data_IF_407448375198
#
_entry.id   IF_407448375198
#
_cell.length_a   1.000
_cell.length_b   1.000
_cell.length_c   1.000
_cell.angle_alpha   90.00
_cell.angle_beta   90.00
_cell.angle_gamma   90.00
#
_symmetry.space_group_name_H-M   'P 1'
#
loop_
_entity.id
_entity.type
_entity.pdbx_description
1 polymer ?
#
# COMPACT_ATOMS: atom_id res chain seq x y z
N UNK A 1 3.03 -95.61 -16.72
CA UNK A 1 2.15 -94.32 -15.82
C UNK A 1 3.28 -93.58 -14.84
N UNK A 2 3.46 -92.88 -15.20
CA UNK A 2 4.35 -91.45 -14.29
C UNK A 2 4.08 -90.70 -13.70
N UNK A 3 2.78 -90.67 -12.57
CA UNK A 3 2.66 -89.77 -11.56
C UNK A 3 3.13 -88.44 -11.56
N UNK A 4 2.89 -87.49 -12.01
CA UNK A 4 3.86 -85.85 -11.99
C UNK A 4 2.77 -85.95 -10.73
N UNK A 5 3.52 -85.64 -9.30
CA UNK A 5 3.27 -84.94 -8.18
C UNK A 5 3.70 -83.80 -8.59
N UNK A 6 2.73 -82.10 -8.40
CA UNK A 6 3.15 -81.34 -8.11
C UNK A 6 3.16 -81.04 -7.21
N UNK A 7 4.84 -80.61 -6.26
CA UNK A 7 4.57 -79.65 -5.03
C UNK A 7 4.19 -78.02 -5.12
N UNK A 8 2.66 -78.34 -4.70
CA UNK A 8 2.50 -76.68 -4.52
C UNK A 8 3.10 -76.18 -3.13
N UNK A 9 4.13 -75.24 -3.32
CA UNK A 9 4.70 -74.83 -2.84
C UNK A 9 3.55 -73.29 -1.90
N UNK A 10 3.59 -73.94 -0.58
CA UNK A 10 2.98 -72.89 0.65
C UNK A 10 3.25 -71.68 0.77
N UNK A 11 2.96 -70.66 -0.52
CA UNK A 11 2.99 -69.23 0.30
C UNK A 11 2.47 -69.26 1.57
N UNK A 12 3.54 -68.84 2.51
CA UNK A 12 3.56 -68.25 3.78
C UNK A 12 3.02 -66.54 3.78
N UNK A 13 1.71 -66.75 3.84
CA UNK A 13 1.00 -65.36 3.72
C UNK A 13 1.40 -64.87 5.18
N UNK A 14 1.65 -63.63 5.07
CA UNK A 14 1.90 -62.45 6.10
C UNK A 14 0.71 -62.53 6.86
N UNK A 15 1.18 -63.09 8.47
CA UNK A 15 -0.02 -63.22 9.63
C UNK A 15 -0.38 -61.66 9.79
N UNK A 16 -2.38 -61.62 9.82
CA UNK A 16 -2.79 -60.57 10.56
C UNK A 16 -2.22 -59.52 11.43
N UNK A 17 -1.82 -60.61 12.44
CA UNK A 17 -0.62 -59.84 13.48
C UNK A 17 0.68 -59.35 13.05
N UNK A 18 1.40 -60.02 12.09
CA UNK A 18 2.38 -59.82 11.68
C UNK A 18 2.44 -58.57 10.81
N UNK A 19 1.18 -58.05 10.58
CA UNK A 19 0.89 -57.06 9.56
C UNK A 19 1.19 -55.53 10.01
N UNK A 20 -0.09 -55.62 11.18
CA UNK A 20 -0.66 -54.95 12.26
C UNK A 20 0.75 -54.67 12.74
N UNK A 21 1.90 -55.45 13.17
CA UNK A 21 2.59 -55.29 14.26
C UNK A 21 4.16 -54.30 13.29
N UNK A 22 3.96 -54.58 12.08
CA UNK A 22 4.57 -53.97 11.29
C UNK A 22 4.28 -52.17 10.83
N UNK A 23 2.73 -52.26 10.64
CA UNK A 23 1.56 -51.11 10.63
C UNK A 23 2.08 -49.80 11.93
N UNK A 24 2.22 -50.26 13.06
CA UNK A 24 2.22 -49.99 14.54
C UNK A 24 4.24 -49.23 14.40
N UNK A 25 4.98 -50.58 14.14
CA UNK A 25 6.39 -49.64 14.22
C UNK A 25 7.07 -49.20 13.20
N UNK A 26 6.31 -48.92 12.01
CA UNK A 26 6.49 -47.46 10.28
C UNK A 26 5.82 -46.36 11.09
N UNK A 27 4.53 -46.09 11.71
CA UNK A 27 4.27 -45.26 12.61
C UNK A 27 5.06 -44.93 13.73
N UNK A 28 5.44 -45.57 14.67
CA UNK A 28 6.34 -45.11 15.67
C UNK A 28 7.60 -44.52 14.84
N UNK A 29 8.02 -45.26 14.15
CA UNK A 29 9.38 -44.92 13.26
C UNK A 29 8.98 -43.45 12.75
N UNK A 30 8.03 -43.32 11.77
CA UNK A 30 7.70 -42.34 11.50
C UNK A 30 7.55 -41.08 12.73
N UNK A 31 6.92 -40.94 13.73
CA UNK A 31 6.77 -39.96 14.73
C UNK A 31 8.08 -39.86 15.46
N UNK A 32 9.23 -40.70 15.87
CA UNK A 32 10.30 -40.50 15.89
C UNK A 32 10.89 -39.39 15.21
N UNK A 33 11.22 -40.01 13.60
CA UNK A 33 11.76 -39.40 12.93
C UNK A 33 11.66 -37.82 12.65
N UNK A 34 9.99 -37.28 12.62
CA UNK A 34 9.16 -36.10 12.64
C UNK A 34 9.73 -35.73 13.87
N UNK A 35 9.29 -35.95 15.01
CA UNK A 35 10.32 -35.46 16.12
C UNK A 35 12.02 -35.09 16.14
N UNK A 36 12.47 -35.53 15.67
CA UNK A 36 14.26 -35.62 15.62
C UNK A 36 14.56 -34.25 14.97
N UNK A 37 13.45 -34.53 13.35
CA UNK A 37 13.11 -33.41 12.38
C UNK A 37 13.13 -31.97 13.17
N UNK A 38 12.22 -32.02 14.13
CA UNK A 38 11.47 -31.17 14.35
C UNK A 38 12.53 -30.61 15.67
N UNK A 39 12.88 -30.81 16.64
CA UNK A 39 13.93 -29.88 17.64
C UNK A 39 15.16 -30.72 17.47
N UNK A 40 15.68 -31.18 16.06
CA UNK A 40 16.90 -30.66 15.24
C UNK A 40 17.65 -29.23 15.10
N UNK A 41 16.06 -28.58 14.87
CA UNK A 41 15.58 -27.26 13.93
C UNK A 41 15.73 -27.63 12.41
N UNK A 42 16.22 -28.54 11.28
CA UNK A 42 16.49 -29.15 10.32
C UNK A 42 15.45 -28.70 9.73
N UNK A 43 14.12 -28.47 9.86
CA UNK A 43 13.09 -28.18 9.34
C UNK A 43 13.20 -26.40 8.88
N UNK A 44 13.19 -25.97 10.24
CA UNK A 44 13.29 -24.20 10.03
C UNK A 44 15.26 -23.90 9.56
N UNK A 45 15.87 -25.01 9.76
CA UNK A 45 16.94 -24.35 8.71
C UNK A 45 16.59 -24.65 7.23
N UNK A 46 15.86 -25.52 6.42
CA UNK A 46 15.93 -25.84 5.05
C UNK A 46 14.71 -25.03 4.38
N UNK A 47 13.72 -24.26 5.86
CA UNK A 47 13.04 -23.01 5.25
C UNK A 47 13.47 -21.98 4.64
N UNK A 48 14.81 -21.91 5.78
CA UNK A 48 15.22 -20.33 6.10
C UNK A 48 16.47 -20.67 5.02
N UNK A 49 16.70 -22.16 4.27
CA UNK A 49 17.90 -21.58 3.08
C UNK A 49 17.16 -21.48 1.88
N UNK A 50 15.87 -22.17 1.56
CA UNK A 50 15.01 -21.57 0.52
C UNK A 50 14.68 -20.41 0.30
N UNK A 51 14.43 -19.54 1.36
CA UNK A 51 14.29 -18.14 1.62
C UNK A 51 15.15 -17.63 1.00
N UNK A 52 16.59 -18.14 1.59
CA UNK A 52 17.71 -17.68 0.84
C UNK A 52 17.88 -17.52 -0.05
N UNK A 53 17.80 -18.73 -0.93
CA UNK A 53 17.72 -19.25 -2.00
C UNK A 53 16.84 -18.16 -3.23
N UNK A 54 15.75 -18.32 -2.87
CA UNK A 54 14.79 -17.53 -2.96
C UNK A 54 15.22 -15.97 -3.70
N UNK A 55 15.45 -15.05 -2.29
CA UNK A 55 16.10 -13.78 -2.24
C UNK A 55 17.20 -13.54 -3.19
N UNK A 56 18.27 -14.87 -3.48
CA UNK A 56 19.22 -14.49 -4.10
C UNK A 56 18.68 -14.80 -5.64
N UNK A 57 17.74 -16.04 -6.23
CA UNK A 57 17.58 -15.71 -7.88
C UNK A 57 16.78 -14.03 -7.63
N UNK A 58 15.74 -13.59 -7.00
CA UNK A 58 15.05 -12.39 -7.02
C UNK A 58 16.52 -11.16 -7.38
N UNK A 59 17.31 -11.39 -6.38
CA UNK A 59 18.71 -10.43 -6.59
C UNK A 59 19.46 -10.27 -7.94
N UNK A 60 19.69 -11.96 -8.57
CA UNK A 60 20.43 -11.67 -9.65
C UNK A 60 19.23 -11.68 -11.03
N UNK A 61 18.04 -12.06 -11.33
CA UNK A 61 17.44 -11.22 -12.15
C UNK A 61 16.74 -9.44 -11.89
N UNK A 62 16.82 -9.16 -10.40
CA UNK A 62 17.09 -7.45 -10.61
C UNK A 62 18.33 -6.75 -11.06
N UNK A 63 19.42 -7.47 -10.89
CA UNK A 63 21.19 -7.53 -11.46
C UNK A 63 21.52 -7.21 -12.86
N UNK A 64 20.70 -8.63 -13.22
CA UNK A 64 20.28 -8.62 -15.59
C UNK A 64 19.56 -7.91 -15.49
N UNK A 65 18.58 -7.13 -14.87
CA UNK A 65 17.41 -6.43 -15.74
C UNK A 65 18.29 -4.85 -15.36
N UNK A 66 19.06 -4.62 -14.48
CA UNK A 66 20.04 -3.04 -14.26
C UNK A 66 21.19 -3.27 -15.47
N UNK A 67 21.46 -4.34 -15.63
CA UNK A 67 22.64 -4.48 -16.76
C UNK A 67 22.19 -4.28 -18.55
N UNK A 68 20.93 -4.55 -18.43
CA UNK A 68 19.73 -4.96 -19.95
C UNK A 68 19.91 -3.08 -19.95
N UNK A 69 18.84 -2.48 -18.75
CA UNK A 69 18.97 -1.22 -19.00
C UNK A 69 20.07 -0.06 -19.18
N UNK A 70 20.76 -0.66 -18.51
CA UNK A 70 22.38 -0.19 -19.07
C UNK A 70 22.91 0.08 -20.75
N UNK A 71 22.67 -1.44 -20.79
CA UNK A 71 23.13 -1.48 -22.70
C UNK A 71 21.91 -0.86 -23.41
N UNK A 72 20.56 -1.08 -23.34
CA UNK A 72 19.62 -0.04 -23.85
C UNK A 72 19.91 1.66 -23.82
N UNK A 73 19.97 2.00 -22.83
CA UNK A 73 20.92 3.67 -22.92
C UNK A 73 22.21 3.82 -23.48
N UNK A 74 23.22 2.66 -23.50
CA UNK A 74 24.19 2.79 -24.84
C UNK A 74 23.56 3.01 -25.99
N UNK A 75 22.94 1.97 -26.29
CA UNK A 75 22.31 1.95 -27.78
C UNK A 75 21.10 2.69 -28.26
N UNK A 76 20.58 3.48 -27.41
CA UNK A 76 19.53 4.18 -27.45
C UNK A 76 18.21 3.61 -28.16
N UNK A 77 18.23 2.62 -27.10
CA UNK A 77 16.87 1.52 -27.41
C UNK A 77 15.89 1.39 -26.40
N UNK A 78 14.60 1.34 -26.15
CA UNK A 78 13.71 1.09 -25.06
C UNK A 78 14.54 0.58 -23.88
N UNK A 79 14.67 1.12 -22.46
CA UNK A 79 14.93 0.31 -21.86
C UNK A 79 13.88 -0.37 -21.24
N UNK A 80 14.15 -1.98 -20.29
CA UNK A 80 13.56 -3.13 -20.23
C UNK A 80 12.66 -2.29 -18.85
N UNK A 81 11.60 -2.92 -18.54
CA UNK A 81 10.66 -2.28 -17.39
C UNK A 81 10.81 -2.72 -16.33
N UNK A 82 11.05 -2.31 -14.92
CA UNK A 82 10.83 -3.10 -13.46
C UNK A 82 9.76 -3.56 -13.40
N UNK A 83 8.81 -2.93 -14.27
CA UNK A 83 7.34 -3.61 -13.81
C UNK A 83 7.19 -5.20 -14.67
N UNK A 84 7.70 -5.18 -15.40
CA UNK A 84 7.47 -6.38 -16.25
C UNK A 84 8.47 -7.46 -15.54
N UNK A 85 9.84 -7.22 -15.23
CA UNK A 85 10.32 -8.06 -14.12
C UNK A 85 9.52 -7.90 -12.57
N UNK A 86 9.02 -7.59 -12.28
CA UNK A 86 8.59 -7.61 -10.73
C UNK A 86 6.93 -8.49 -11.66
N UNK A 87 6.45 -8.86 -12.64
CA UNK A 87 5.14 -9.31 -13.22
C UNK A 87 5.66 -10.66 -13.34
N UNK A 88 7.10 -10.83 -14.25
CA UNK A 88 7.82 -12.05 -14.47
C UNK A 88 8.26 -12.56 -13.13
N UNK A 89 8.68 -12.14 -11.91
CA UNK A 89 8.63 -12.67 -10.81
C UNK A 89 7.63 -13.27 -10.19
N UNK A 90 6.40 -12.74 -10.00
CA UNK A 90 5.20 -13.03 -9.51
C UNK A 90 4.54 -14.39 -10.32
N UNK A 91 4.69 -14.17 -11.58
CA UNK A 91 4.28 -15.69 -12.74
C UNK A 91 5.31 -16.65 -12.29
N UNK A 92 6.89 -16.49 -11.68
CA UNK A 92 7.69 -17.57 -11.96
C UNK A 92 7.57 -17.80 -9.91
N UNK A 93 6.36 -17.33 -8.96
CA UNK A 93 6.27 -17.48 -8.04
C UNK A 93 7.67 -17.10 -7.28
N UNK A 94 8.38 -16.65 -7.28
CA UNK A 94 9.22 -15.90 -6.95
C UNK A 94 9.05 -14.89 -5.22
N UNK A 95 7.90 -14.52 -6.21
CA UNK A 95 7.31 -12.63 -5.05
C UNK A 95 5.88 -13.74 -5.25
N UNK A 96 5.18 -13.57 -3.47
CA UNK A 96 3.37 -13.42 -4.17
C UNK A 96 2.87 -12.11 -4.19
N UNK A 97 1.87 -12.06 -4.17
CA UNK A 97 0.83 -11.11 -4.44
C UNK A 97 1.28 -9.81 -3.35
N UNK A 98 0.92 -10.29 -2.06
CA UNK A 98 1.06 -9.34 -1.00
C UNK A 98 2.42 -8.63 -1.45
N UNK A 99 3.81 -9.49 -1.22
CA UNK A 99 5.56 -9.07 -1.98
C UNK A 99 5.18 -7.76 -3.08
N UNK A 100 4.86 -8.56 -4.17
CA UNK A 100 4.68 -7.55 -4.70
C UNK A 100 3.84 -6.33 -4.52
N UNK A 101 2.86 -6.14 -3.97
CA UNK A 101 2.28 -4.66 -3.42
C UNK A 101 2.60 -3.94 -2.52
N UNK A 102 3.68 -4.95 -1.71
CA UNK A 102 5.23 -4.41 -0.90
C UNK A 102 6.37 -3.84 -1.37
N UNK A 103 6.49 -4.44 -2.83
CA UNK A 103 7.22 -3.86 -3.85
C UNK A 103 6.77 -2.48 -4.60
N UNK A 104 5.56 -2.68 -5.22
CA UNK A 104 4.92 -1.65 -5.70
C UNK A 104 4.94 -0.12 -4.82
N UNK A 105 4.59 -0.50 -3.38
CA UNK A 105 4.42 0.45 -2.61
C UNK A 105 6.15 0.85 -2.04
N UNK A 106 6.72 0.20 -1.80
CA UNK A 106 7.84 0.82 -1.06
C UNK A 106 9.24 1.02 -1.86
N UNK A 107 9.11 0.29 -2.91
CA UNK A 107 9.96 0.04 -3.96
C UNK A 107 11.43 -1.13 -3.70
N UNK A 108 10.77 -1.70 -2.60
CA UNK A 108 12.10 -2.72 -1.89
C UNK A 108 11.11 -4.25 -1.02
N UNK A 109 11.50 -5.36 -0.77
CA UNK A 109 11.04 -6.42 -0.18
C UNK A 109 12.55 -6.89 0.41
N UNK A 110 11.76 -7.22 2.09
CA UNK A 110 12.72 -8.07 2.70
C UNK A 110 12.33 -9.62 3.07
N UNK A 111 13.31 -10.70 2.34
CA UNK A 111 13.39 -11.93 2.44
C UNK A 111 14.58 -12.86 3.07
N UNK A 112 14.60 -13.29 4.25
CA UNK A 112 15.66 -14.41 4.75
C UNK A 112 16.13 -12.80 5.51
N UNK A 113 15.74 -11.95 6.13
CA UNK A 113 16.62 -10.94 6.69
C UNK A 113 17.08 -9.80 5.45
N UNK A 114 17.42 -10.16 4.25
CA UNK A 114 18.24 -9.50 3.26
C UNK A 114 16.82 -8.29 2.61
N UNK A 115 17.18 -7.33 2.40
CA UNK A 115 16.44 -6.18 2.10
C UNK A 115 16.83 -6.19 0.25
N UNK A 116 16.12 -6.47 -0.77
CA UNK A 116 16.45 -6.45 -2.17
C UNK A 116 15.37 -4.96 -2.26
N UNK A 117 16.51 -4.22 -3.04
CA UNK A 117 15.82 -2.89 -3.77
C UNK A 117 15.25 -2.46 -5.18
N UNK A 118 14.54 -2.81 -5.46
CA UNK A 118 13.79 -2.53 -7.17
C UNK A 118 13.94 -1.57 -7.11
N UNK A 119 13.69 0.18 -6.18
CA UNK A 119 13.47 1.42 -6.56
C UNK A 119 13.91 1.97 -5.18
N UNK A 120 14.53 3.22 -5.54
CA UNK A 120 13.95 3.87 -4.34
C UNK A 120 12.87 4.94 -3.64
N UNK A 121 11.96 4.44 -5.02
CA UNK A 121 10.33 4.76 -4.64
C UNK A 121 8.79 4.21 -5.02
N UNK A 122 7.86 4.45 -4.38
CA UNK A 122 7.38 3.56 -5.06
C UNK A 122 7.22 3.57 -6.62
N UNK A 123 6.43 2.38 -6.92
CA UNK A 123 6.95 1.77 -8.79
C UNK A 123 5.86 2.28 -9.59
N UNK A 124 5.66 3.25 -10.13
CA UNK A 124 4.25 3.71 -11.20
C UNK A 124 4.44 2.50 -12.38
N UNK A 125 3.02 2.82 -12.31
CA UNK A 125 2.69 1.57 -13.81
C UNK A 125 3.30 2.43 -15.28
N UNK A 126 3.35 1.46 -15.86
CA UNK A 126 4.34 1.57 -17.64
C UNK A 126 3.82 3.17 -18.06
N UNK A 127 4.41 3.77 -18.27
CA UNK A 127 3.68 4.90 -18.95
C UNK A 127 3.50 6.44 -18.03
N UNK A 128 3.56 5.92 -16.86
CA UNK A 128 3.33 7.26 -15.92
C UNK A 128 4.40 7.98 -15.71
N UNK A 129 4.24 8.86 -15.08
CA UNK A 129 5.62 9.83 -15.05
C UNK A 129 5.22 10.40 -13.45
N UNK A 130 6.10 10.41 -12.78
CA UNK A 130 5.84 11.07 -11.26
C UNK A 130 6.01 12.74 -11.50
N UNK A 131 5.14 13.54 -11.03
CA UNK A 131 4.98 14.57 -10.52
C UNK A 131 5.49 14.89 -8.86
N UNK A 132 5.98 16.18 -9.03
CA UNK A 132 6.10 16.71 -7.63
C UNK A 132 4.95 17.21 -6.96
N UNK A 133 3.93 17.19 -7.79
CA UNK A 133 3.13 17.90 -7.22
C UNK A 133 1.62 18.27 -8.14
N UNK A 134 0.42 17.95 -7.49
CA UNK A 134 -0.88 18.86 -8.49
C UNK A 134 -1.46 19.94 -7.61
N UNK A 135 -1.62 21.12 -8.85
CA UNK A 135 -1.87 22.54 -8.54
C UNK A 135 -3.41 22.60 -8.84
N UNK A 136 -4.38 22.74 -7.95
CA UNK A 136 -5.97 22.58 -7.92
C UNK A 136 -6.17 24.56 -8.48
N UNK A 137 -6.64 24.52 -9.45
CA UNK A 137 -6.96 26.47 -9.62
C UNK A 137 -8.31 26.55 -8.99
N UNK A 138 -8.90 25.81 -8.25
CA UNK A 138 -10.05 26.07 -7.15
C UNK A 138 -11.46 25.55 -7.57
N UNK A 139 -11.26 24.31 -8.68
CA UNK A 139 -12.37 24.01 -8.79
C UNK A 139 -12.50 22.08 -9.00
N UNK A 140 -10.70 21.56 -9.05
CA UNK A 140 -10.54 20.37 -8.91
C UNK A 140 -10.10 19.79 -7.79
N UNK A 141 -10.70 18.16 -7.28
CA UNK A 141 -10.84 17.76 -6.08
C UNK A 141 -10.62 16.22 -6.43
N UNK A 142 -10.29 15.17 -5.76
CA UNK A 142 -10.42 13.86 -5.62
C UNK A 142 -11.07 13.04 -4.55
N UNK A 143 -11.58 12.49 -4.81
CA UNK A 143 -12.52 10.70 -4.37
C UNK A 143 -11.83 9.85 -4.09
N UNK A 144 -11.39 9.93 -2.58
CA UNK A 144 -10.43 9.11 -1.95
C UNK A 144 -11.29 7.42 -2.46
N UNK A 145 -12.39 7.28 -2.56
CA UNK A 145 -13.60 5.90 -2.39
C UNK A 145 -13.02 5.51 -0.81
N UNK A 146 -12.81 6.32 0.36
CA UNK A 146 -12.66 5.68 1.32
C UNK A 146 -13.60 6.57 2.39
N UNK A 147 -14.30 6.04 3.36
CA UNK A 147 -15.15 6.20 4.17
C UNK A 147 -14.62 6.27 5.75
N UNK A 148 -14.05 7.58 6.04
CA UNK A 148 -13.16 7.54 7.51
C UNK A 148 -14.14 7.17 8.38
N UNK A 149 -13.55 7.39 9.40
CA UNK A 149 -14.24 6.31 10.91
C UNK A 149 -13.44 7.30 11.92
N UNK A 150 -13.54 6.72 13.33
CA UNK A 150 -12.82 7.29 14.26
C UNK A 150 -11.32 7.06 14.66
N UNK A 151 -11.09 5.54 13.92
CA UNK A 151 -9.76 5.23 13.94
C UNK A 151 -8.86 5.22 12.83
N UNK A 152 -9.58 6.12 12.26
CA UNK A 152 -8.69 6.61 10.74
C UNK A 152 -7.54 7.71 11.14
N UNK A 153 -6.91 7.53 10.20
CA UNK A 153 -5.35 8.62 10.41
C UNK A 153 -5.30 9.10 8.71
N UNK A 154 -4.77 10.76 9.21
CA UNK A 154 -4.93 10.98 7.74
C UNK A 154 -3.25 11.98 7.87
N UNK A 155 -2.73 12.21 6.63
CA UNK A 155 -1.22 12.79 6.17
C UNK A 155 -1.37 13.78 4.88
N UNK A 156 -1.46 14.56 4.99
CA UNK A 156 -1.15 15.34 3.84
C UNK A 156 -0.64 16.81 3.87
N UNK A 157 0.22 16.74 2.68
CA UNK A 157 1.33 17.45 2.06
C UNK A 157 0.81 18.56 1.10
N UNK A 158 0.76 19.77 1.65
CA UNK A 158 -0.17 20.84 0.99
C UNK A 158 0.48 21.98 1.28
N UNK A 159 0.17 22.71 -0.10
CA UNK A 159 0.38 24.74 -0.01
C UNK A 159 -1.12 24.92 0.02
N UNK A 160 -0.99 25.77 0.56
CA UNK A 160 -2.41 26.46 0.67
C UNK A 160 -2.35 28.16 0.03
N UNK A 161 -2.56 27.93 -1.19
CA UNK A 161 -2.20 29.30 -1.62
C UNK A 161 -3.44 30.84 -1.73
N UNK A 162 -4.71 30.32 -0.68
CA UNK A 162 -5.60 31.29 -0.80
C UNK A 162 -6.21 31.56 0.80
N UNK A 163 -6.63 32.25 1.29
CA UNK A 163 -6.81 32.66 2.66
C UNK A 163 -8.26 32.06 3.10
N UNK A 164 -9.62 31.76 2.48
CA UNK A 164 -10.95 31.65 2.73
C UNK A 164 -11.29 30.51 2.94
N UNK A 165 -11.41 30.06 3.92
CA UNK A 165 -12.09 28.84 4.56
C UNK A 165 -11.83 27.09 3.02
N UNK A 166 -10.38 27.10 2.76
CA UNK A 166 -9.52 25.67 1.90
C UNK A 166 -9.92 24.82 2.84
N UNK A 167 -10.72 23.78 2.19
CA UNK A 167 -10.73 22.22 2.67
C UNK A 167 -9.75 21.56 2.17
N UNK A 168 -8.85 21.24 3.34
CA UNK A 168 -7.98 19.93 2.99
C UNK A 168 -8.49 18.68 2.48
N UNK A 169 -9.33 17.88 3.20
CA UNK A 169 -10.25 16.84 3.04
C UNK A 169 -11.58 16.85 3.95
N UNK A 170 -12.35 16.76 3.03
CA UNK A 170 -13.47 16.36 4.16
C UNK A 170 -14.27 14.87 4.08
N UNK A 171 -14.98 14.46 4.86
CA UNK A 171 -16.37 13.20 4.60
C UNK A 171 -17.39 14.11 5.59
N UNK A 172 -18.66 14.41 5.06
CA UNK A 172 -19.73 15.09 5.52
C UNK A 172 -20.86 14.48 5.38
N UNK A 173 -21.84 14.09 6.63
CA UNK A 173 -23.06 13.92 6.02
C UNK A 173 -24.65 14.84 5.77
N UNK A 174 -24.25 15.73 6.43
CA UNK A 174 -24.29 17.16 6.36
C UNK A 174 -24.20 18.06 7.24
N UNK A 175 -24.78 19.53 7.84
CA UNK A 175 -23.98 20.53 8.41
C UNK A 175 -24.36 19.73 10.08
N UNK A 176 -24.80 19.38 10.51
CA UNK A 176 -25.00 19.17 12.28
C UNK A 176 -24.61 17.64 12.27
N UNK A 177 -24.14 16.75 11.25
CA UNK A 177 -23.76 15.38 12.18
C UNK A 177 -22.52 14.76 11.83
N UNK A 178 -21.91 13.53 11.42
CA UNK A 178 -20.95 13.03 11.63
C UNK A 178 -20.10 13.56 10.40
N UNK A 179 -18.72 14.14 10.95
CA UNK A 179 -18.07 14.20 10.11
C UNK A 179 -16.07 14.42 10.19
N UNK A 180 -15.44 14.35 9.59
CA UNK A 180 -14.15 13.78 9.44
C UNK A 180 -13.61 14.91 8.76
N UNK A 181 -12.80 15.72 8.75
CA UNK A 181 -12.60 17.06 7.97
C UNK A 181 -11.64 18.21 8.46
N UNK A 182 -10.63 18.41 7.74
CA UNK A 182 -9.80 19.90 7.73
C UNK A 182 -9.87 20.91 6.89
N UNK A 183 -9.98 22.10 7.57
CA UNK A 183 -10.27 23.10 6.87
C UNK A 183 -8.84 24.73 7.60
N UNK A 184 -8.33 25.28 6.60
CA UNK A 184 -7.71 26.37 7.00
C UNK A 184 -8.75 27.32 6.82
N UNK A 185 -9.03 28.25 8.05
CA UNK A 185 -9.82 29.23 8.13
C UNK A 185 -9.21 30.57 7.88
N UNK A 186 -9.14 31.69 7.28
CA UNK A 186 -8.64 33.04 7.26
C UNK A 186 -6.97 32.63 7.71
N UNK A 187 -6.50 31.84 7.05
CA UNK A 187 -5.06 31.33 7.04
C UNK A 187 -4.16 31.25 8.43
N UNK A 188 -4.82 31.45 9.39
CA UNK A 188 -4.29 31.32 10.84
C UNK A 188 -5.10 29.92 11.83
N UNK A 189 -6.33 30.32 11.20
CA UNK A 189 -7.27 28.75 11.96
C UNK A 189 -6.87 28.17 11.11
N UNK A 190 -6.71 26.53 11.90
CA UNK A 190 -7.69 25.33 11.44
C UNK A 190 -8.39 24.77 12.59
N UNK A 191 -9.80 24.42 11.35
CA UNK A 191 -10.84 23.70 11.95
C UNK A 191 -10.77 22.64 11.71
N UNK A 192 -10.87 21.55 12.99
CA UNK A 192 -11.40 19.98 12.44
C UNK A 192 -11.98 19.65 13.00
N UNK A 193 -12.89 19.20 11.83
CA UNK A 193 -14.61 18.67 12.59
C UNK A 193 -14.00 17.31 13.04
N UNK A 194 -14.06 16.04 13.88
CA UNK A 194 -13.91 14.67 14.14
C UNK A 194 -15.30 13.89 14.87
N UNK A 195 -15.97 13.35 14.08
CA UNK A 195 -17.40 13.03 14.42
C UNK A 195 -18.23 14.46 14.58
N UNK A 196 -18.98 14.61 15.74
CA UNK A 196 -19.65 15.61 15.99
C UNK A 196 -19.32 17.06 16.62
N UNK A 197 -18.51 17.08 16.77
CA UNK A 197 -17.37 18.06 17.17
C UNK A 197 -16.65 18.89 16.66
N UNK A 198 -16.82 20.18 16.70
CA UNK A 198 -15.83 21.35 15.89
C UNK A 198 -14.85 21.61 16.66
N UNK A 199 -13.29 21.74 16.33
CA UNK A 199 -12.40 22.17 17.02
C UNK A 199 -11.65 23.08 16.21
N UNK A 200 -11.88 24.58 17.02
CA UNK A 200 -10.39 25.87 16.64
C UNK A 200 -9.14 25.35 17.05
N UNK A 201 -8.39 25.57 16.13
CA UNK A 201 -7.03 25.66 16.65
C UNK A 201 -6.08 26.80 15.83
N UNK A 202 -5.34 27.77 16.55
CA UNK A 202 -4.39 28.79 16.26
C UNK A 202 -3.04 28.40 15.56
N UNK A 203 -2.50 28.51 14.51
CA UNK A 203 -1.63 28.46 14.44
C UNK A 203 -1.08 29.33 13.57
N UNK A 204 0.69 29.56 13.39
CA UNK A 204 0.82 30.76 13.02
C UNK A 204 0.33 30.65 11.47
N UNK A 205 0.39 31.72 10.21
CA UNK A 205 0.09 31.73 8.89
C UNK A 205 0.47 30.56 8.22
N UNK A 206 0.10 29.60 7.47
CA UNK A 206 0.18 29.00 6.51
C UNK A 206 0.13 28.90 5.36
N UNK A 207 -0.47 30.08 4.96
CA UNK A 207 -0.84 30.52 3.66
C UNK A 207 0.72 31.11 2.77
N UNK A 208 0.66 30.15 1.50
CA UNK A 208 1.67 30.20 0.48
C UNK A 208 3.11 29.42 0.82
N UNK A 209 2.99 28.54 2.37
CA UNK A 209 4.27 28.08 2.93
C UNK A 209 3.73 26.12 2.46
N UNK A 210 4.71 25.65 2.40
CA UNK A 210 4.56 24.12 1.89
C UNK A 210 3.93 23.41 3.66
N UNK A 211 3.45 22.70 3.85
CA UNK A 211 3.46 22.22 5.50
C UNK A 211 2.91 20.53 5.24
N UNK A 212 2.95 19.89 6.22
CA UNK A 212 2.51 18.73 6.59
C UNK A 212 1.34 18.86 7.50
N UNK A 213 0.35 18.23 7.30
CA UNK A 213 -0.50 18.33 8.17
C UNK A 213 -0.98 16.58 8.43
N UNK A 214 -1.23 16.31 9.47
CA UNK A 214 -1.28 15.22 10.07
C UNK A 214 -2.63 14.92 11.17
N UNK A 215 -3.46 14.30 10.72
CA UNK A 215 -4.27 13.87 11.73
C UNK A 215 -4.60 12.12 12.52
N UNK A 216 -3.83 11.83 13.30
CA UNK A 216 -3.64 10.12 13.63
C UNK A 216 -4.49 10.81 14.93
N UNK A 217 -6.02 9.63 14.46
CA UNK A 217 -6.62 9.82 15.19
C UNK A 217 -7.09 11.23 15.71
N UNK A 218 -7.68 11.18 17.04
CA UNK A 218 -8.12 12.76 17.92
C UNK A 218 -6.76 13.30 17.66
N UNK A 219 -5.59 13.39 17.30
CA UNK A 219 -3.98 13.87 17.64
C UNK A 219 -3.96 14.75 16.45
N UNK A 220 -3.77 15.96 16.57
CA UNK A 220 -3.37 16.87 15.03
C UNK A 220 -1.96 17.47 15.23
N UNK A 221 -1.45 17.42 14.28
CA UNK A 221 -0.02 17.28 13.79
C UNK A 221 0.12 18.46 12.59
N UNK A 222 1.24 19.87 12.74
CA UNK A 222 1.57 20.70 11.65
C UNK A 222 2.77 20.28 11.56
N UNK A 223 3.63 19.94 10.97
CA UNK A 223 5.00 19.61 10.81
C UNK A 223 5.90 18.89 11.53
N UNK A 224 5.21 17.95 11.82
CA UNK A 224 5.26 16.99 13.07
C UNK A 224 5.42 17.62 14.75
N UNK A 225 4.57 18.96 14.48
CA UNK A 225 4.42 19.76 16.10
C UNK A 225 2.27 19.19 15.98
N UNK A 226 2.52 18.73 17.57
CA UNK A 226 1.67 18.08 18.37
C UNK A 226 0.76 20.04 18.48
N UNK A 227 -0.16 20.21 18.05
CA UNK A 227 -1.23 21.56 17.69
C UNK A 227 -2.12 21.27 19.01
N UNK A 228 -3.21 20.31 18.93
CA UNK A 228 -4.04 19.91 19.33
C UNK A 228 -4.90 18.27 19.71
N UNK A 229 -5.35 18.43 20.59
CA UNK A 229 -5.79 17.31 20.80
C UNK A 229 -7.58 17.36 20.97
N UNK A 230 -8.16 16.20 20.45
CA UNK A 230 -9.45 16.43 20.30
C UNK A 230 -9.94 15.43 21.05
N UNK A 231 -11.21 15.50 21.98
CA UNK A 231 -11.53 14.51 22.77
C UNK A 231 -12.23 13.26 21.94
N UNK A 232 -11.71 12.11 22.21
CA UNK A 232 -12.14 10.89 21.60
C UNK A 232 -14.03 10.87 21.35
N UNK A 233 -14.30 10.09 20.00
CA UNK A 233 -15.23 9.65 19.75
C UNK A 233 -15.70 8.43 18.89
N UNK A 234 -16.66 7.56 18.81
CA UNK A 234 -16.63 6.54 18.03
C UNK A 234 -17.41 7.15 16.99
N UNK A 235 -17.49 7.03 15.77
CA UNK A 235 -18.18 7.23 14.54
C UNK A 235 -17.85 6.74 13.48
N UNK A 236 -18.69 6.52 12.16
CA UNK A 236 -18.21 5.91 11.07
C UNK A 236 -18.84 7.13 10.36
N UNK A 237 -17.83 7.49 9.42
CA UNK A 237 -19.48 8.59 8.01
C UNK A 237 -19.53 7.75 7.04
N UNK A 238 -20.65 8.09 6.64
CA UNK A 238 -21.39 7.89 6.10
C UNK A 238 -20.65 7.46 3.84
N UNK A 239 -20.56 8.88 4.21
CA UNK A 239 -19.85 9.11 2.66
C UNK A 239 -18.18 9.39 2.56
N UNK A 240 -18.06 8.88 1.44
CA UNK A 240 -16.61 9.27 0.95
C UNK A 240 -15.49 10.78 1.63
N UNK A 241 -14.30 10.32 1.53
CA UNK A 241 -13.85 11.62 1.51
C UNK A 241 -13.03 11.92 0.74
N UNK A 242 -13.17 13.47 0.50
CA UNK A 242 -12.85 14.03 -0.73
C UNK A 242 -11.20 15.22 -0.24
N UNK A 243 -10.76 14.97 -0.96
CA UNK A 243 -9.14 15.83 -0.44
C UNK A 243 -9.50 17.25 -1.30
N UNK A 244 -9.21 18.21 -1.13
CA UNK A 244 -9.01 19.79 -1.60
C UNK A 244 -10.82 20.21 -1.72
N UNK A 245 -11.87 19.15 -1.31
CA UNK A 245 -12.92 20.12 -1.33
C UNK A 245 -13.85 19.35 -0.39
N UNK A 246 -14.95 20.31 0.33
CA UNK A 246 -15.74 20.19 1.02
C UNK A 246 -17.02 19.59 0.28
N UNK A 247 -18.22 18.52 0.55
CA UNK A 247 -19.61 18.37 0.30
C UNK A 247 -20.33 18.33 1.73
N UNK A 248 -21.39 17.91 1.22
CA UNK A 248 -22.50 18.08 1.73
C UNK A 248 -23.36 17.36 1.15
N UNK A 249 -23.51 15.39 1.61
CA UNK A 249 -23.49 14.38 0.81
C UNK A 249 -23.11 14.55 -0.19
N UNK A 250 -23.19 13.75 -1.17
CA UNK A 250 -22.48 13.31 -2.46
C UNK A 250 -22.60 14.83 -3.75
N UNK A 251 -23.82 15.85 -3.09
CA UNK A 251 -23.83 16.69 -4.33
C UNK A 251 -23.44 17.85 -4.20
N UNK A 252 -23.67 18.02 -2.89
CA UNK A 252 -22.71 19.91 -2.36
C UNK A 252 -21.29 19.81 -2.74
N UNK A 253 -20.45 20.57 -3.58
CA UNK A 253 -19.24 20.62 -3.26
C UNK A 253 -18.91 21.90 -2.98
N UNK A 254 -17.99 22.25 -1.92
CA UNK A 254 -17.22 23.68 -1.81
C UNK A 254 -16.36 23.50 -1.32
N UNK A 255 -15.95 24.86 -0.84
CA UNK A 255 -14.75 25.33 -0.35
C UNK A 255 -13.35 24.72 -0.92
N UNK A 256 -13.17 24.06 -2.82
CA UNK A 256 -12.22 23.85 -3.52
C UNK A 256 -11.56 25.47 -3.26
N UNK A 257 -9.94 25.83 -3.43
CA UNK A 257 -9.30 26.41 -3.19
C UNK A 257 -8.41 26.18 -4.09
N UNK A 258 -7.06 27.20 -4.60
CA UNK A 258 -5.99 27.25 -4.81
C UNK A 258 -5.21 26.28 -4.06
N UNK A 259 -4.99 25.47 -4.56
CA UNK A 259 -4.17 24.53 -3.70
C UNK A 259 -3.08 23.44 -4.84
N UNK A 260 -2.11 23.61 -3.45
CA UNK A 260 -0.77 22.37 -4.40
C UNK A 260 -1.26 21.33 -3.77
N UNK A 261 -1.11 19.86 -3.82
CA UNK A 261 -1.05 18.74 -3.12
C UNK A 261 0.09 17.82 -3.57
N UNK A 262 1.21 17.27 -2.69
CA UNK A 262 1.98 17.05 -2.85
C UNK A 262 1.84 15.08 -2.40
N UNK A 263 1.32 15.13 -1.65
CA UNK A 263 0.84 13.75 -1.41
C UNK A 263 0.13 13.42 -0.50
N UNK A 264 -0.84 12.43 -0.32
CA UNK A 264 -1.94 12.02 0.93
C UNK A 264 -1.95 10.28 0.98
N UNK A 265 -1.36 10.56 2.28
CA UNK A 265 -1.65 8.98 2.88
C UNK A 265 -3.23 8.75 3.87
N UNK A 266 -4.01 7.79 4.08
CA UNK A 266 -4.63 7.55 4.89
C UNK A 266 -4.79 6.11 5.50
N UNK A 267 -4.59 6.00 6.85
CA UNK A 267 -4.58 4.42 7.80
C UNK A 267 -5.76 4.62 7.94
N UNK A 268 -6.58 3.03 8.27
CA UNK A 268 -7.47 2.49 8.75
C UNK A 268 -7.05 2.04 10.14
N UNK A 269 -7.21 1.83 10.95
CA UNK A 269 -6.53 0.75 12.36
C UNK A 269 -5.46 0.53 11.88
N UNK A 270 -4.50 1.66 11.76
CA UNK A 270 -2.97 1.94 11.73
C UNK A 270 -2.74 1.10 10.36
N UNK A 271 -3.45 0.82 9.38
CA UNK A 271 -3.23 0.01 8.31
C UNK A 271 -2.83 1.21 7.11
N UNK A 272 -2.07 1.39 6.57
CA UNK A 272 -1.90 2.01 5.49
C UNK A 272 -3.09 1.60 4.37
N UNK A 273 -4.13 2.34 3.98
CA UNK A 273 -5.27 1.75 3.32
C UNK A 273 -5.03 2.95 1.68
N UNK A 274 -4.55 4.03 1.59
CA UNK A 274 -4.55 4.77 0.74
C UNK A 274 -2.88 5.22 1.35
N UNK A 275 -2.34 5.28 -0.13
CA UNK A 275 -0.87 6.44 -0.25
C UNK A 275 -1.26 6.87 -1.92
N UNK A 276 -1.27 8.11 -1.83
CA UNK A 276 -1.79 8.57 -3.04
C UNK A 276 -0.24 9.63 -3.37
N UNK A 277 0.33 9.40 -4.69
CA UNK A 277 1.26 10.18 -5.54
C UNK A 277 0.69 11.24 -6.58
N UNK A 278 1.12 12.00 -6.79
CA UNK A 278 0.79 12.63 -8.26
C UNK A 278 1.78 12.35 -9.37
N UNK A 279 0.77 12.05 -10.54
CA UNK A 279 1.48 11.54 -11.79
C UNK A 279 0.97 12.41 -12.91
N UNK A 280 1.69 11.85 -13.74
CA UNK A 280 0.49 11.89 -15.36
C UNK A 280 0.08 10.40 -15.62
N UNK A 281 -0.79 10.06 -16.33
CA UNK A 281 -0.96 9.04 -16.81
C UNK A 281 -0.18 8.36 -18.23
N UNK A 282 -0.87 7.45 -18.57
CA UNK A 282 -0.06 7.15 -20.38
C UNK A 282 -0.51 8.27 -20.95
N UNK A 283 -1.45 9.21 -21.24
CA UNK A 283 -2.23 9.99 -21.69
C UNK A 283 -1.44 11.48 -21.33
N UNK A 284 -0.77 11.20 -20.58
CA UNK A 284 0.02 13.05 -19.86
C UNK A 284 -1.49 13.82 -19.24
N UNK A 285 -2.13 13.09 -18.57
CA UNK A 285 -3.46 13.42 -18.01
C UNK A 285 -3.10 12.92 -16.50
N UNK A 286 -3.00 14.53 -15.61
CA UNK A 286 -2.63 14.60 -14.54
C UNK A 286 -3.83 13.84 -13.30
N UNK A 287 -3.11 13.16 -12.66
CA UNK A 287 -3.81 12.30 -11.28
C UNK A 287 -2.53 12.09 -10.43
N UNK A 288 -3.94 11.61 -9.46
CA UNK A 288 -2.93 10.62 -8.04
C UNK A 288 -3.06 9.47 -8.38
N UNK A 289 -2.11 8.73 -8.02
CA UNK A 289 -2.04 7.23 -8.30
C UNK A 289 -1.84 6.45 -6.56
N UNK A 290 -2.79 5.94 -5.93
CA UNK A 290 -2.75 4.80 -4.88
C UNK A 290 -1.97 4.13 -5.47
N UNK A 291 -0.56 3.94 -4.45
CA UNK A 291 0.48 2.81 -4.61
C UNK A 291 0.02 1.56 -3.60
N UNK A 292 -1.04 1.93 -2.84
CA UNK A 292 -1.51 0.70 -2.16
C UNK A 292 -2.89 -0.26 -3.10
N UNK A 293 -3.82 0.58 -3.89
CA UNK A 293 -4.58 -0.26 -3.96
C UNK A 293 -3.83 -0.58 -5.66
N UNK A 294 -3.37 0.35 -6.46
CA UNK A 294 -2.69 0.17 -7.45
C UNK A 294 -3.29 0.75 -8.73
N UNK A 295 -4.49 1.48 -8.18
CA UNK A 295 -5.31 2.58 -9.09
C UNK A 295 -5.33 4.09 -9.21
N UNK A 296 -5.67 4.40 -10.17
CA UNK A 296 -5.34 6.13 -10.59
C UNK A 296 -6.65 6.97 -10.89
N UNK A 297 -6.67 8.05 -9.60
CA UNK A 297 -7.32 9.01 -9.24
C UNK A 297 -7.57 10.12 -10.19
N UNK A 298 -8.30 10.57 -10.51
CA UNK A 298 -8.57 11.65 -10.86
C UNK A 298 -9.57 12.55 -10.77
N UNK A 299 -9.39 14.00 -10.92
CA UNK A 299 -10.35 14.86 -10.91
C UNK A 299 -11.91 14.86 -11.29
N UNK A 300 -12.54 15.15 -10.27
CA UNK A 300 -13.79 14.89 -10.04
C UNK A 300 -14.65 16.41 -10.54
N UNK A 301 -13.75 17.63 -10.11
CA UNK A 301 -14.49 18.51 -10.45
C UNK A 301 -14.29 19.28 -12.14
N UNK A 302 -14.40 19.89 -12.21
CA UNK A 302 -14.53 21.16 -13.39
C UNK A 302 -12.74 21.34 -13.86
N UNK A 303 -12.50 21.49 -15.33
CA UNK A 303 -11.12 21.54 -15.68
C UNK A 303 -9.96 20.45 -15.06
N UNK A 304 -8.69 20.91 -15.28
CA UNK A 304 -8.26 19.57 -15.06
C UNK A 304 -6.70 20.33 -13.89
N UNK A 305 -6.33 19.46 -13.10
CA UNK A 305 -4.96 19.81 -12.63
C UNK A 305 -3.85 20.00 -12.83
N UNK A 306 -3.48 21.37 -12.69
CA UNK A 306 -1.72 20.98 -13.59
C UNK A 306 -0.67 20.41 -12.69
N UNK A 307 0.02 19.59 -13.20
CA UNK A 307 0.91 18.68 -13.08
C UNK A 307 2.11 19.74 -12.71
N UNK A 308 2.82 19.65 -11.53
CA UNK A 308 4.42 20.27 -11.31
C UNK A 308 5.48 19.28 -11.52
N UNK A 309 6.36 19.84 -11.84
CA UNK A 309 7.41 19.43 -12.13
C UNK A 309 7.55 17.72 -12.51
N UNK A 310 8.05 17.05 -13.37
CA UNK A 310 8.18 16.02 -13.51
C UNK A 310 9.51 15.39 -12.73
N UNK A 311 9.62 14.05 -11.67
CA UNK A 311 10.64 13.60 -11.02
C UNK A 311 11.18 12.46 -11.84
N UNK A 312 12.19 12.84 -11.79
CA UNK A 312 13.61 12.03 -12.98
C UNK A 312 14.01 10.98 -11.92
#
# INVERSE_FOLDING_TARGET
MKEIVKSIKKQKGITLVALVITIIVLILLAVVSINIMKNTGLIEKAELAKEEHRASAIQEQLDLLKNEQEIAKQNNETEPSINELINRLQEQKLITEEEKNTIMQTGKITIASKEIIFSRDAILPQGYTRCKNLESTGTQYINTNFKPNNNTSIEIKVTVQNSINTCLYCSRTNLSQITYSAFLMQGTNLRIDYGNQQNLTNHESLIGKEYVYRQEKNEIYVNGELIATIKEKNFQCAYNMYLLASHIGEINIDNCRNSILYYCKIWDNNILVRNFIPCLDSNNRPCMYDTVSGQTFYNQGTGEFIAGPTLT
#
